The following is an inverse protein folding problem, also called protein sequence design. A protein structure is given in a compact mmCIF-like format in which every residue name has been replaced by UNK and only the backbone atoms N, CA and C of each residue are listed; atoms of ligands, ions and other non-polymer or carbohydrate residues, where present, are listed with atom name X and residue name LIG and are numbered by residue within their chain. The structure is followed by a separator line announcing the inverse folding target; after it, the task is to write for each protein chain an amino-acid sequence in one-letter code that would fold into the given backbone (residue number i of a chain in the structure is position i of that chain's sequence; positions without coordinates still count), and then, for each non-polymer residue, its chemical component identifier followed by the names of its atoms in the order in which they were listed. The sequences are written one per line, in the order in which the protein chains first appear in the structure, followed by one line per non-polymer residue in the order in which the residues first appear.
data_IF_458989705119
#
_entry.id   IF_458989705119
#
_cell.length_a   1.000
_cell.length_b   1.000
_cell.length_c   1.000
_cell.angle_alpha   90.00
_cell.angle_beta   90.00
_cell.angle_gamma   90.00
#
_symmetry.space_group_name_H-M   'P 1'
#
loop_
_entity.id
_entity.type
_entity.pdbx_description
1 polymer ?
#
# COMPACT_ATOMS: atom_id res chain seq x y z
N UNK A 1 -15.95 -29.01 20.81
CA UNK A 1 -15.26 -29.23 20.06
C UNK A 1 -14.63 -30.71 19.04
N UNK A 2 -14.80 -30.85 18.08
CA UNK A 2 -14.04 -31.91 17.85
C UNK A 2 -11.98 -31.57 17.55
N UNK A 3 -11.17 -33.08 18.26
CA UNK A 3 -9.98 -32.76 17.52
C UNK A 3 -9.53 -32.58 16.09
N UNK A 4 -10.49 -33.02 15.34
CA UNK A 4 -9.90 -32.01 14.43
C UNK A 4 -10.40 -30.69 14.18
N UNK A 5 -11.05 -29.88 14.61
CA UNK A 5 -11.49 -28.41 14.94
C UNK A 5 -10.16 -27.61 15.41
N UNK A 6 -9.36 -28.55 16.77
CA UNK A 6 -8.44 -28.11 17.25
C UNK A 6 -7.04 -28.14 16.42
N UNK A 7 -7.39 -29.03 15.54
CA UNK A 7 -5.82 -29.73 14.74
C UNK A 7 -6.02 -28.13 13.47
N UNK A 8 -7.07 -28.31 12.47
CA UNK A 8 -7.11 -27.22 11.94
C UNK A 8 -7.11 -25.73 12.47
N UNK A 9 -7.82 -25.17 13.73
CA UNK A 9 -7.46 -23.84 14.60
C UNK A 9 -5.40 -23.80 14.29
N UNK A 10 -5.29 -24.89 15.13
CA UNK A 10 -3.66 -24.67 15.67
C UNK A 10 -2.95 -24.11 13.71
N UNK A 11 -3.24 -25.47 12.81
CA UNK A 11 -2.56 -25.18 11.43
C UNK A 11 -2.87 -23.89 11.05
N UNK A 12 -3.95 -23.06 11.60
CA UNK A 12 -3.79 -22.03 10.69
C UNK A 12 -3.13 -20.77 11.38
N UNK A 13 -3.23 -21.02 12.77
CA UNK A 13 -2.33 -20.19 13.60
C UNK A 13 -1.10 -19.99 12.99
N UNK A 14 -0.51 -20.98 12.97
CA UNK A 14 0.79 -21.40 12.97
C UNK A 14 1.15 -20.54 11.22
N UNK A 15 0.40 -20.84 10.18
CA UNK A 15 0.11 -20.15 8.75
C UNK A 15 0.28 -18.83 8.83
N UNK A 16 -0.75 -18.34 9.75
CA UNK A 16 -0.64 -16.39 9.92
C UNK A 16 0.48 -16.10 10.67
N UNK A 17 0.81 -16.78 11.60
CA UNK A 17 1.93 -16.24 11.79
C UNK A 17 3.37 -16.16 11.44
N UNK A 18 3.37 -17.28 11.00
CA UNK A 18 4.57 -17.50 9.23
C UNK A 18 4.40 -16.04 8.46
N UNK A 19 3.06 -16.06 7.56
CA UNK A 19 2.59 -14.94 7.20
C UNK A 19 2.86 -13.26 7.63
N UNK A 20 2.64 -13.45 8.64
CA UNK A 20 2.93 -12.46 9.40
C UNK A 20 4.51 -11.91 9.51
N UNK A 21 5.25 -12.66 9.77
CA UNK A 21 6.92 -12.63 10.07
C UNK A 21 7.04 -12.28 9.48
N UNK A 22 6.81 -12.78 7.80
CA UNK A 22 7.41 -12.54 6.16
C UNK A 22 7.13 -10.91 5.71
N UNK A 23 6.06 -10.48 6.50
CA UNK A 23 5.54 -9.29 6.05
C UNK A 23 6.15 -8.20 7.02
N UNK A 24 6.44 -8.81 8.06
CA UNK A 24 7.13 -7.63 8.83
C UNK A 24 8.88 -7.63 8.47
N UNK A 25 9.22 -8.56 7.89
CA UNK A 25 10.70 -8.81 7.33
C UNK A 25 10.52 -7.99 6.20
N UNK A 26 9.31 -8.18 5.04
CA UNK A 26 9.64 -7.08 3.84
C UNK A 26 9.73 -5.80 4.41
N UNK A 27 8.67 -5.37 5.18
CA UNK A 27 8.79 -3.66 5.93
C UNK A 27 10.32 -3.36 6.31
N UNK A 28 10.77 -4.12 6.98
CA UNK A 28 12.13 -3.88 7.22
C UNK A 28 12.97 -4.14 6.34
N UNK A 29 12.76 -4.67 5.22
CA UNK A 29 13.62 -4.38 3.98
C UNK A 29 12.82 -3.27 3.32
N UNK A 30 12.01 -2.77 3.14
CA UNK A 30 11.08 -1.34 2.31
C UNK A 30 12.37 -0.36 2.72
N UNK A 31 12.35 -0.67 4.49
CA UNK A 31 12.49 0.54 5.39
C UNK A 31 14.34 0.82 5.22
N UNK A 32 14.88 -0.10 4.75
CA UNK A 32 16.25 0.15 4.95
C UNK A 32 16.22 0.72 3.21
N UNK A 33 15.61 0.52 2.13
CA UNK A 33 15.64 1.13 1.21
C UNK A 33 15.15 2.40 0.63
N UNK A 34 14.59 2.91 2.10
CA UNK A 34 13.98 4.08 1.62
C UNK A 34 15.58 5.09 2.42
N UNK A 35 15.82 4.81 3.11
CA UNK A 35 17.18 4.84 3.89
C UNK A 35 18.18 5.02 2.75
N UNK A 36 17.85 4.07 1.90
CA UNK A 36 19.59 4.04 1.63
C UNK A 36 19.65 4.92 0.05
N UNK A 37 18.22 5.10 -0.47
CA UNK A 37 17.60 5.69 -1.76
C UNK A 37 17.61 7.63 -0.87
N UNK A 38 17.26 7.73 0.30
CA UNK A 38 17.57 8.76 1.06
C UNK A 38 18.98 9.43 0.95
N UNK A 39 20.11 8.59 1.36
CA UNK A 39 21.39 8.42 1.36
C UNK A 39 21.80 8.47 -0.34
N UNK A 40 21.93 7.79 -1.41
CA UNK A 40 21.91 8.35 -2.12
C UNK A 40 21.61 9.60 -2.95
N UNK A 41 20.07 9.62 -2.66
CA UNK A 41 20.02 11.74 -3.06
C UNK A 41 20.96 12.66 -2.33
N UNK A 42 21.13 11.93 -0.72
CA UNK A 42 22.05 13.22 -0.06
C UNK A 42 23.38 13.38 -0.83
N UNK A 43 24.14 12.14 -1.71
CA UNK A 43 25.30 12.27 -2.17
C UNK A 43 25.37 12.80 -3.42
N UNK A 44 24.24 12.58 -4.07
CA UNK A 44 24.13 12.72 -5.56
C UNK A 44 23.85 14.54 -5.56
N UNK A 45 22.76 14.95 -4.73
CA UNK A 45 22.57 16.51 -4.48
C UNK A 45 23.84 17.12 -4.41
N UNK A 46 25.00 16.52 -3.16
CA UNK A 46 26.37 17.39 -2.92
C UNK A 46 27.03 17.50 -4.10
N UNK A 47 27.09 16.28 -5.18
CA UNK A 47 28.27 16.30 -6.59
C UNK A 47 27.09 17.36 -7.78
N UNK A 48 26.02 17.08 -7.47
CA UNK A 48 25.51 18.24 -8.38
C UNK A 48 25.71 19.45 -7.76
N UNK A 49 25.78 19.71 -6.41
CA UNK A 49 25.97 21.39 -5.99
C UNK A 49 27.24 21.62 -6.55
N UNK A 50 28.31 21.25 -6.33
CA UNK A 50 29.85 21.03 -6.33
C UNK A 50 29.84 21.46 -8.00
N UNK A 51 29.08 20.48 -8.74
CA UNK A 51 29.37 20.75 -10.20
C UNK A 51 28.65 22.44 -10.86
N UNK A 52 27.60 22.39 -9.93
CA UNK A 52 27.09 23.44 -10.19
C UNK A 52 27.84 24.99 -9.56
N UNK A 53 28.47 24.84 -8.93
CA UNK A 53 29.02 25.94 -8.22
C UNK A 53 30.51 26.16 -9.75
N UNK A 54 30.90 25.23 -9.94
CA UNK A 54 32.04 25.16 -10.76
C UNK A 54 31.53 25.58 -12.47
N UNK A 55 30.22 25.67 -12.52
CA UNK A 55 29.70 25.43 -13.92
C UNK A 55 29.32 27.27 -14.34
N UNK A 56 30.39 28.00 -15.02
CA UNK A 56 30.13 28.94 -15.44
C UNK A 56 29.29 28.74 -16.95
N UNK A 57 28.24 30.34 -16.65
CA UNK A 57 27.97 30.93 -18.17
C UNK A 57 25.87 30.00 -17.90
N UNK A 58 25.99 29.17 -16.39
CA UNK A 58 24.92 28.85 -16.24
C UNK A 58 24.39 30.43 -15.50
N UNK A 59 22.75 30.45 -15.43
CA UNK A 59 22.02 31.37 -14.71
C UNK A 59 21.52 30.52 -13.14
N UNK A 60 21.22 31.18 -12.19
CA UNK A 60 20.90 30.61 -11.31
C UNK A 60 19.47 30.27 -11.24
N UNK A 61 18.32 30.18 -12.53
CA UNK A 61 17.59 30.08 -12.44
C UNK A 61 17.75 28.59 -12.95
N UNK A 62 19.00 28.15 -13.90
CA UNK A 62 19.18 27.14 -14.55
C UNK A 62 19.16 26.41 -13.63
N UNK A 63 20.22 26.52 -12.51
CA UNK A 63 20.89 25.41 -11.81
C UNK A 63 19.98 25.42 -10.50
N UNK A 64 19.29 26.25 -9.85
CA UNK A 64 18.05 25.63 -9.28
C UNK A 64 16.86 24.73 -10.13
N UNK A 65 16.63 25.07 -11.45
CA UNK A 65 16.12 24.12 -11.98
C UNK A 65 16.40 22.58 -12.14
N UNK A 66 17.64 22.08 -12.04
CA UNK A 66 18.64 21.09 -11.55
C UNK A 66 18.69 20.73 -10.44
N UNK A 67 18.34 21.07 -9.55
CA UNK A 67 18.46 20.69 -8.56
C UNK A 67 16.80 20.39 -7.78
N UNK A 68 16.23 20.94 -8.47
CA UNK A 68 14.66 20.46 -8.12
C UNK A 68 14.34 19.54 -9.20
N UNK A 69 14.79 19.03 -10.32
CA UNK A 69 14.91 18.17 -10.93
C UNK A 69 15.35 16.84 -9.93
N UNK A 70 16.43 17.14 -9.77
CA UNK A 70 17.07 15.97 -8.81
C UNK A 70 16.29 15.42 -7.42
N UNK A 71 15.82 16.84 -6.90
CA UNK A 71 14.73 16.08 -5.93
C UNK A 71 13.68 15.44 -6.08
N UNK A 72 12.76 15.96 -7.54
CA UNK A 72 11.82 15.44 -7.43
C UNK A 72 11.77 13.90 -8.34
N UNK A 73 13.05 13.81 -8.99
CA UNK A 73 13.43 12.52 -9.86
C UNK A 73 13.49 11.34 -7.77
N UNK A 74 13.65 11.72 -7.07
CA UNK A 74 14.05 11.00 -5.94
C UNK A 74 12.96 11.39 -5.03
N UNK A 75 12.35 12.05 -4.74
CA UNK A 75 11.15 12.47 -4.33
C UNK A 75 10.05 10.81 -5.04
N UNK A 76 9.79 11.08 -6.26
CA UNK A 76 9.29 10.03 -6.99
C UNK A 76 9.75 8.72 -6.81
N UNK A 77 11.05 8.28 -6.57
CA UNK A 77 11.18 6.62 -6.30
C UNK A 77 11.50 6.26 -4.75
N UNK A 78 11.47 7.28 -3.82
CA UNK A 78 10.92 7.51 -2.91
C UNK A 78 9.53 6.81 -2.76
N UNK A 79 8.82 7.46 -3.14
CA UNK A 79 6.84 7.46 -3.32
C UNK A 79 6.50 5.91 -3.09
N UNK A 80 7.54 5.70 -4.48
CA UNK A 80 6.74 4.34 -4.69
C UNK A 80 7.24 3.01 -3.77
N UNK A 81 8.68 3.12 -3.35
CA UNK A 81 8.77 2.55 -2.34
C UNK A 81 8.03 2.22 -0.36
N UNK A 82 7.77 3.88 -0.54
CA UNK A 82 6.68 3.64 0.85
C UNK A 82 5.14 3.21 0.37
N UNK A 83 4.88 3.32 -0.82
CA UNK A 83 3.71 2.89 -1.27
C UNK A 83 3.33 1.79 -1.14
N UNK A 84 4.65 0.74 -1.28
CA UNK A 84 4.49 -0.89 -1.39
C UNK A 84 4.97 -1.04 0.30
N UNK A 85 5.29 0.13 1.16
CA UNK A 85 5.26 -0.51 2.39
C UNK A 85 3.66 -0.34 3.18
N UNK A 86 3.58 0.69 3.16
CA UNK A 86 1.65 0.90 3.17
C UNK A 86 1.09 -0.65 3.30
N UNK A 87 1.17 -0.85 1.71
CA UNK A 87 0.17 -1.97 1.36
C UNK A 87 0.52 -3.11 2.34
N UNK A 88 2.22 -3.31 2.68
CA UNK A 88 2.34 -4.30 3.52
C UNK A 88 2.14 -4.17 4.83
N UNK A 89 1.85 -3.12 5.25
CA UNK A 89 1.28 -2.89 6.39
C UNK A 89 -0.29 -3.12 6.41
N UNK A 90 -0.97 -2.86 5.47
CA UNK A 90 -2.37 -2.97 5.55
C UNK A 90 -2.84 -4.19 5.70
N UNK A 91 -1.66 -5.56 4.22
CA UNK A 91 -1.94 -7.17 4.65
C UNK A 91 -1.68 -7.34 5.57
N UNK A 92 -0.82 -7.16 6.84
CA UNK A 92 -0.84 -7.47 8.16
C UNK A 92 -1.77 -7.19 9.09
N UNK A 93 -2.38 -5.66 8.91
CA UNK A 93 -3.09 -5.28 10.01
C UNK A 93 -4.92 -6.07 9.13
N UNK A 94 -5.30 -6.87 8.39
CA UNK A 94 -5.59 -7.44 7.92
C UNK A 94 -5.52 -9.08 8.58
N UNK A 95 -4.86 -9.28 8.51
CA UNK A 95 -4.27 -11.13 9.17
C UNK A 95 -4.72 -10.62 10.93
N UNK A 96 -4.05 -9.54 11.36
CA UNK A 96 -4.40 -8.84 12.81
C UNK A 96 -5.99 -9.08 13.30
N UNK A 97 -7.04 -8.61 11.94
CA UNK A 97 -7.78 -8.63 12.20
C UNK A 97 -8.91 -9.78 12.27
N UNK A 98 -8.25 -10.72 11.20
CA UNK A 98 -8.60 -12.33 10.71
C UNK A 98 -8.40 -13.22 12.04
N UNK A 99 -7.39 -13.04 12.90
CA UNK A 99 -6.73 -13.55 14.38
C UNK A 99 -7.85 -13.61 15.01
N UNK A 100 -8.47 -12.10 14.91
CA UNK A 100 -9.12 -12.13 16.93
C UNK A 100 -10.89 -12.42 16.95
N UNK A 101 -10.83 -13.10 15.10
CA UNK A 101 -12.31 -13.50 15.02
C UNK A 101 -12.79 -14.98 15.38
N UNK A 102 -11.90 -15.50 16.08
CA UNK A 102 -11.93 -17.15 16.28
C UNK A 102 -12.91 -17.50 17.92
N UNK A 103 -14.01 -16.67 17.97
CA UNK A 103 -15.02 -16.17 19.15
C UNK A 103 -16.07 -15.72 18.82
N UNK A 104 -16.82 -15.26 17.86
CA UNK A 104 -18.04 -14.57 18.00
C UNK A 104 -19.61 -14.66 16.49
N UNK A 105 -19.04 -16.14 16.25
CA UNK A 105 -20.84 -16.49 15.12
C UNK A 105 -21.36 -15.81 16.11
N UNK A 106 -21.89 -14.26 15.90
CA UNK A 106 -23.48 -13.88 16.85
C UNK A 106 -24.00 -13.26 15.10
N UNK A 107 -24.26 -14.45 14.23
CA UNK A 107 -25.11 -13.95 13.07
C UNK A 107 -26.22 -12.66 13.49
N UNK A 108 -26.06 -11.73 13.14
CA UNK A 108 -27.24 -10.55 12.90
C UNK A 108 -28.27 -11.18 11.42
N UNK A 109 -29.51 -11.19 11.99
CA UNK A 109 -30.84 -11.47 10.74
C UNK A 109 -30.63 -10.62 9.65
N UNK A 110 -30.22 -11.08 8.62
CA UNK A 110 -30.40 -10.57 7.17
C UNK A 110 -31.90 -9.73 6.97
N UNK A 111 -31.53 -8.41 7.82
CA UNK A 111 -32.86 -7.28 7.12
C UNK A 111 -32.44 -6.13 6.23
N UNK A 112 -32.80 -6.56 5.08
CA UNK A 112 -32.18 -5.46 3.71
C UNK A 112 -33.14 -6.00 2.94
N UNK A 113 -34.04 -5.36 2.55
CA UNK A 113 -34.94 -5.84 1.61
C UNK A 113 -34.62 -4.62 0.74
N UNK A 114 -33.45 -5.22 -0.15
CA UNK A 114 -33.37 -4.64 -1.88
C UNK A 114 -34.39 -4.55 -2.65
N UNK A 115 -35.22 -3.56 -2.66
CA UNK A 115 -36.25 -3.12 -3.95
C UNK A 115 -35.37 -2.96 -4.84
N UNK A 116 -35.44 -3.55 -5.75
CA UNK A 116 -34.75 -3.32 -6.94
C UNK A 116 -35.62 -2.77 -7.87
N UNK A 117 -35.26 -1.67 -8.10
CA UNK A 117 -34.94 -0.63 -9.36
C UNK A 117 -36.07 -0.51 -10.21
N UNK A 118 -36.69 0.26 -10.21
CA UNK A 118 -37.60 0.67 -11.51
C UNK A 118 -36.70 0.93 -12.65
N UNK A 119 -37.21 -0.23 -13.96
CA UNK A 119 -37.08 0.16 -15.23
C UNK A 119 -38.61 0.99 -15.68
N UNK A 120 -38.29 1.83 -16.79
CA UNK A 120 -39.11 2.40 -17.61
C UNK A 120 -39.18 1.62 -18.78
N UNK A 121 -39.85 0.86 -19.38
CA UNK A 121 -40.51 0.34 -20.71
C UNK A 121 -41.45 -0.38 -20.96
N UNK A 122 -42.97 -0.31 -21.09
CA UNK A 122 -42.89 -0.27 -22.75
C UNK A 122 -43.92 0.87 -23.21
N UNK A 123 -44.12 1.53 -23.89
CA UNK A 123 -45.04 2.28 -24.74
C UNK A 123 -45.04 1.33 -25.99
N UNK A 124 -46.28 0.93 -26.54
CA UNK A 124 -46.69 0.85 -27.65
C UNK A 124 -47.26 -0.96 -27.57
N UNK A 125 -49.07 -0.79 -27.33
CA UNK A 125 -49.66 -1.44 -28.80
C UNK A 125 -51.01 -2.07 -28.04
N UNK A 126 -51.80 -1.11 -28.13
CA UNK A 126 -53.51 -1.68 -28.73
C UNK A 126 -53.83 -0.46 -29.78
N UNK A 127 -53.81 -0.82 -30.75
CA UNK A 127 -55.12 -0.35 -31.80
C UNK A 127 -55.92 -1.12 -31.48
N UNK A 128 -57.27 -0.46 -31.55
CA UNK A 128 -58.81 -0.76 -32.24
C UNK A 128 -59.47 0.55 -31.82
#
# INVERSE_FOLDING_TARGET
MSFLDKMKKASKSVVDAGAKQMLKTDIIFLDREIKTRKQAFGVEIYDLMEELETAQGMSAADKEAKIRACFDAARKDIAVVVAKKDCKKEEMAVLDSQSGDAGASSIPPASGSVMTNSHPQDSEAEAM
#
